data_IF_308630712245
#
_entry.id   IF_308630712245
#
_cell.length_a   1.000
_cell.length_b   1.000
_cell.length_c   1.000
_cell.angle_alpha   90.00
_cell.angle_beta   90.00
_cell.angle_gamma   90.00
#
_symmetry.space_group_name_H-M   'P 1'
#
loop_
_entity.id
_entity.type
_entity.pdbx_description
1 polymer ?
#
# COMPACT_ATOMS: atom_id res chain seq x y z
N UNK A 1 -19.68 -6.73 5.03
CA UNK A 1 -18.90 -5.39 5.59
C UNK A 1 -17.84 -4.96 4.54
N UNK A 2 -17.68 -4.14 3.09
CA UNK A 2 -16.65 -3.99 2.44
C UNK A 2 -17.10 -2.42 1.54
N UNK A 3 -17.86 -1.90 2.43
CA UNK A 3 -17.36 -0.19 1.65
C UNK A 3 -15.78 -0.05 2.02
N UNK A 4 -14.91 -0.11 1.09
CA UNK A 4 -13.52 0.57 0.83
C UNK A 4 -13.83 0.58 -0.58
N UNK A 5 -12.91 1.61 -1.21
CA UNK A 5 -13.25 1.73 -2.46
C UNK A 5 -11.38 0.91 -2.64
N UNK A 6 -11.74 -0.38 -3.04
CA UNK A 6 -10.83 -0.87 -4.10
C UNK A 6 -10.49 -1.04 -5.55
N UNK A 7 -9.19 -0.63 -5.60
CA UNK A 7 -8.81 0.02 -7.28
C UNK A 7 -9.91 -0.54 -8.25
N UNK A 8 -10.69 0.21 -8.93
CA UNK A 8 -11.86 0.05 -10.14
C UNK A 8 -11.12 0.57 -11.28
N UNK A 9 -9.39 0.90 -11.13
CA UNK A 9 -8.74 1.31 -11.85
C UNK A 9 -8.33 -0.03 -13.51
N UNK A 10 -8.71 -0.14 -14.29
CA UNK A 10 -8.52 -1.03 -15.40
C UNK A 10 -7.39 -1.46 -15.56
N UNK A 11 -6.22 -0.80 -14.98
CA UNK A 11 -4.64 -0.73 -15.16
C UNK A 11 -4.25 -1.83 -13.76
N UNK A 12 -5.06 -1.85 -12.81
CA UNK A 12 -4.65 -2.93 -11.63
C UNK A 12 -4.87 -4.23 -12.03
N UNK A 13 -6.56 -4.56 -12.65
CA UNK A 13 -6.18 -5.84 -12.77
C UNK A 13 -6.31 -6.04 -14.12
N UNK A 14 -5.96 -5.16 -14.98
CA UNK A 14 -5.66 -5.84 -16.20
C UNK A 14 -4.21 -6.78 -16.77
N UNK A 15 -3.13 -5.96 -15.97
CA UNK A 15 -2.00 -6.65 -16.22
C UNK A 15 -1.67 -7.87 -15.41
N UNK A 16 -2.37 -8.14 -14.11
CA UNK A 16 -2.32 -9.34 -13.76
C UNK A 16 -3.26 -10.34 -13.81
N UNK A 17 -4.39 -10.08 -14.91
CA UNK A 17 -5.26 -11.04 -15.02
C UNK A 17 -4.38 -11.42 -16.33
N UNK A 18 -3.70 -10.90 -17.32
CA UNK A 18 -3.30 -11.33 -18.35
C UNK A 18 -1.94 -12.18 -17.86
N UNK A 19 -1.39 -11.93 -16.85
CA UNK A 19 -0.20 -12.47 -15.61
C UNK A 19 -0.58 -13.76 -15.46
N UNK A 20 -1.19 -13.86 -14.89
CA UNK A 20 -2.39 -14.98 -14.32
C UNK A 20 -2.64 -16.25 -15.68
N UNK A 21 -3.02 -15.72 -16.83
CA UNK A 21 -3.49 -16.78 -17.98
C UNK A 21 -2.33 -17.24 -17.89
N UNK A 22 -1.10 -16.07 -18.24
CA UNK A 22 0.35 -16.39 -18.79
C UNK A 22 1.19 -17.84 -17.99
N UNK A 23 0.84 -17.12 -16.68
CA UNK A 23 1.07 -18.52 -15.60
C UNK A 23 0.88 -19.89 -15.67
N UNK A 24 -0.59 -19.89 -15.60
CA UNK A 24 -1.63 -21.44 -16.62
C UNK A 24 -0.98 -22.04 -17.58
N UNK A 25 -0.81 -21.08 -18.60
CA UNK A 25 -0.62 -21.56 -19.80
C UNK A 25 0.71 -22.24 -19.21
N UNK A 26 1.74 -21.86 -18.71
CA UNK A 26 3.02 -21.70 -18.69
C UNK A 26 2.85 -23.44 -17.59
N UNK A 27 2.42 -23.01 -16.47
CA UNK A 27 1.82 -24.42 -15.66
C UNK A 27 1.50 -25.63 -16.33
N UNK A 28 0.48 -25.64 -17.30
CA UNK A 28 0.29 -26.48 -18.22
C UNK A 28 1.20 -27.11 -19.13
N UNK A 29 2.07 -26.54 -19.36
CA UNK A 29 2.91 -27.20 -20.47
C UNK A 29 4.17 -27.75 -19.85
N UNK A 30 4.14 -27.14 -19.06
CA UNK A 30 5.84 -27.72 -18.01
C UNK A 30 5.34 -28.66 -17.29
N UNK A 31 4.06 -29.65 -17.06
CA UNK A 31 3.20 -30.78 -16.96
C UNK A 31 3.17 -31.44 -18.23
N UNK A 32 2.72 -31.03 -19.30
CA UNK A 32 3.05 -31.71 -20.27
C UNK A 32 4.49 -32.38 -20.90
N UNK A 33 5.61 -31.69 -20.32
CA UNK A 33 7.16 -31.38 -20.75
C UNK A 33 7.49 -31.09 -22.11
N UNK A 34 6.20 -29.91 -22.42
CA UNK A 34 6.57 -28.98 -23.94
C UNK A 34 7.17 -27.88 -23.61
N UNK A 35 8.72 -27.82 -24.05
CA UNK A 35 9.75 -26.67 -23.78
C UNK A 35 8.61 -25.45 -24.48
N UNK A 36 7.96 -25.45 -25.48
CA UNK A 36 7.79 -24.71 -26.38
C UNK A 36 6.71 -23.78 -26.16
N UNK A 37 5.61 -24.92 -25.31
CA UNK A 37 4.10 -24.06 -24.98
C UNK A 37 4.65 -23.71 -23.45
N UNK A 38 5.54 -23.81 -22.66
CA UNK A 38 6.29 -23.40 -21.80
C UNK A 38 6.43 -21.67 -22.03
N UNK A 39 7.35 -21.78 -22.87
CA UNK A 39 8.06 -20.63 -23.54
C UNK A 39 7.06 -19.47 -23.95
N UNK A 40 5.72 -20.11 -24.45
CA UNK A 40 4.57 -19.78 -25.01
C UNK A 40 4.24 -19.22 -24.11
N UNK A 41 3.96 -19.67 -22.75
CA UNK A 41 3.19 -18.78 -21.58
C UNK A 41 4.10 -18.11 -20.55
N UNK A 42 5.37 -17.91 -20.42
CA UNK A 42 6.32 -17.04 -20.37
C UNK A 42 6.11 -15.71 -21.21
N UNK A 43 6.06 -16.05 -22.59
CA UNK A 43 5.86 -14.76 -23.43
C UNK A 43 4.85 -14.10 -23.19
N UNK A 44 3.42 -14.83 -23.15
CA UNK A 44 2.14 -13.90 -21.98
C UNK A 44 2.38 -12.66 -20.98
N UNK A 45 3.22 -14.06 -20.05
CA UNK A 45 3.41 -12.97 -18.57
C UNK A 45 4.45 -12.00 -19.03
N UNK A 46 5.24 -11.86 -19.91
CA UNK A 46 6.04 -11.03 -20.18
C UNK A 46 4.80 -9.70 -20.60
N UNK A 47 4.11 -10.12 -21.56
CA UNK A 47 3.10 -9.07 -22.35
C UNK A 47 2.36 -8.56 -21.10
N UNK A 48 1.95 -9.58 -20.42
CA UNK A 48 1.31 -8.91 -18.97
C UNK A 48 1.92 -7.90 -18.04
N UNK A 49 3.05 -7.64 -18.11
CA UNK A 49 3.93 -6.95 -17.71
C UNK A 49 3.84 -5.58 -18.64
N UNK A 50 3.82 -5.88 -19.97
CA UNK A 50 4.27 -4.54 -20.96
C UNK A 50 2.66 -3.90 -20.99
N UNK A 51 1.74 -4.48 -20.93
CA UNK A 51 0.35 -3.85 -20.77
C UNK A 51 -0.01 -2.85 -19.49
N UNK A 52 1.14 -3.58 -18.63
CA UNK A 52 1.08 -2.56 -17.01
C UNK A 52 1.79 -1.65 -17.13
N UNK A 53 3.04 -2.05 -17.98
CA UNK A 53 3.65 -0.59 -17.97
C UNK A 53 3.13 0.55 -18.67
N UNK A 54 2.61 0.32 -19.94
CA UNK A 54 1.86 0.64 -20.67
C UNK A 54 0.92 1.62 -20.06
N UNK A 55 -0.07 0.70 -19.39
CA UNK A 55 -1.01 1.90 -18.80
C UNK A 55 -0.86 2.65 -17.55
N UNK A 56 0.64 2.38 -16.70
CA UNK A 56 0.97 3.31 -16.20
C UNK A 56 1.79 4.22 -16.67
N UNK A 57 2.47 4.48 -17.66
CA UNK A 57 3.16 5.26 -19.08
C UNK A 57 1.28 5.77 -19.25
N UNK A 58 0.56 5.74 -19.52
CA UNK A 58 -1.20 6.26 -20.27
C UNK A 58 -1.71 6.95 -19.15
N UNK A 59 -1.30 7.00 -17.72
CA UNK A 59 -1.69 7.46 -16.84
C UNK A 59 -2.63 7.20 -16.02
N UNK A 60 -2.85 5.65 -16.42
CA UNK A 60 -4.41 4.62 -15.96
C UNK A 60 -4.01 3.94 -14.77
N UNK A 61 -2.40 4.30 -14.53
CA UNK A 61 -2.03 3.16 -13.41
C UNK A 61 -2.11 4.17 -11.54
N UNK A 62 -1.91 3.58 -10.46
CA UNK A 62 -2.56 4.00 -9.21
C UNK A 62 -2.22 5.85 -9.07
N UNK A 63 -2.42 6.19 -9.05
CA UNK A 63 -2.39 7.62 -9.29
C UNK A 63 -1.22 7.92 -7.44
N UNK A 64 -0.04 8.31 -7.70
CA UNK A 64 1.14 8.34 -6.76
C UNK A 64 0.60 8.84 -6.14
N UNK A 65 0.86 7.79 -4.94
CA UNK A 65 0.09 8.47 -3.07
C UNK A 65 0.16 10.53 -3.01
N UNK A 66 -0.40 11.05 -2.92
CA UNK A 66 -0.39 11.97 -2.57
C UNK A 66 0.34 12.24 -1.14
N UNK A 67 1.55 13.51 -1.04
CA UNK A 67 2.01 13.51 -0.15
C UNK A 67 1.22 13.94 1.33
N UNK A 68 -0.39 14.32 0.90
CA UNK A 68 -1.28 14.46 1.72
C UNK A 68 -1.77 13.19 2.40
N UNK A 69 -1.95 12.46 1.09
CA UNK A 69 -2.14 10.60 1.88
C UNK A 69 -1.06 10.03 2.42
N UNK A 70 0.28 10.19 2.57
CA UNK A 70 1.58 9.64 3.25
C UNK A 70 1.27 10.67 4.41
N UNK A 71 1.06 11.88 4.96
CA UNK A 71 0.67 12.33 5.76
C UNK A 71 -0.33 12.14 6.25
N UNK A 72 -1.61 11.82 5.93
CA UNK A 72 -2.86 11.01 6.74
C UNK A 72 -2.69 9.84 7.10
N UNK A 73 -1.43 8.72 6.57
CA UNK A 73 -1.11 7.58 7.29
C UNK A 73 -0.30 7.84 8.48
N UNK A 74 0.83 8.93 7.86
CA UNK A 74 1.65 9.05 9.35
C UNK A 74 0.99 9.39 10.75
N UNK A 75 -0.09 10.34 10.28
CA UNK A 75 -1.12 10.81 11.59
C UNK A 75 -1.79 9.63 12.09
N UNK A 76 -2.47 8.99 11.25
CA UNK A 76 -3.17 7.82 11.93
C UNK A 76 -2.33 7.10 12.47
N UNK A 77 -1.00 6.96 11.93
CA UNK A 77 -0.18 6.04 12.63
C UNK A 77 0.39 6.54 14.33
N UNK A 78 0.50 7.92 14.45
CA UNK A 78 0.55 8.80 15.72
C UNK A 78 -0.29 9.02 16.57
N UNK A 79 -1.37 8.80 15.97
CA UNK A 79 -3.00 8.77 17.04
C UNK A 79 -2.83 7.50 17.16
N UNK A 80 -2.87 6.46 16.68
CA UNK A 80 -2.90 4.80 16.99
C UNK A 80 -1.57 4.47 18.20
N UNK A 81 -0.19 5.31 18.02
CA UNK A 81 0.71 4.93 18.89
C UNK A 81 -0.19 5.60 20.39
N UNK A 82 -0.37 6.61 19.95
CA UNK A 82 -0.93 7.58 20.87
C UNK A 82 -1.93 7.12 21.98
N UNK A 83 -3.09 6.42 21.48
CA UNK A 83 -4.05 4.99 22.20
C UNK A 83 -3.21 4.06 22.47
N UNK A 84 -2.37 3.25 21.63
CA UNK A 84 -1.93 2.35 22.75
C UNK A 84 -1.10 2.88 24.04
N UNK A 85 -0.42 4.17 24.14
CA UNK A 85 0.36 4.66 25.26
C UNK A 85 -0.80 5.15 25.93
N UNK A 86 -1.84 5.47 25.53
CA UNK A 86 -2.86 5.90 27.09
C UNK A 86 -3.51 4.43 27.90
N UNK A 87 -3.47 3.38 26.67
CA UNK A 87 -4.02 1.83 27.08
C UNK A 87 -2.80 1.15 27.69
N UNK A 88 -1.72 1.36 27.91
CA UNK A 88 -0.48 1.04 28.11
C UNK A 88 -0.70 1.87 29.61
N UNK A 89 -0.62 2.73 29.98
CA UNK A 89 -0.54 3.89 30.91
C UNK A 89 -2.13 3.48 31.91
N UNK A 90 -3.14 2.92 31.32
CA UNK A 90 -4.29 3.00 32.13
C UNK A 90 -4.20 1.57 32.43
N UNK A 91 -3.66 0.31 31.80
CA UNK A 91 -3.27 -0.48 32.06
C UNK A 91 -2.20 -0.64 33.36
N UNK A 92 -1.35 -0.07 33.63
CA UNK A 92 -0.47 0.03 35.08
C UNK A 92 0.72 -0.51 34.33
N UNK A 93 1.31 -0.48 33.22
CA UNK A 93 2.61 -1.24 32.70
C UNK A 93 3.70 -0.51 31.81
N UNK A 94 3.47 1.19 32.30
CA UNK A 94 4.56 1.90 31.73
C UNK A 94 5.05 2.55 32.78
N UNK A 95 6.40 2.10 32.46
CA UNK A 95 8.12 2.51 32.96
C UNK A 95 7.97 4.06 32.30
N UNK A 96 8.32 5.19 33.25
CA UNK A 96 8.45 6.18 31.99
C UNK A 96 9.74 6.53 31.62
N UNK A 97 9.78 5.69 30.28
CA UNK A 97 11.28 6.63 30.13
C UNK A 97 10.90 7.58 28.67
N UNK A 98 10.91 8.63 29.33
CA UNK A 98 11.55 10.28 28.38
C UNK A 98 10.42 11.36 28.27
N UNK A 99 10.28 11.92 29.41
CA UNK A 99 9.57 13.08 29.15
C UNK A 99 10.78 13.85 29.46
N UNK A 100 11.43 15.04 28.39
CA UNK A 100 11.81 16.22 28.78
C UNK A 100 10.28 17.29 28.66
N UNK A 101 10.31 17.47 29.90
CA UNK A 101 8.89 18.30 30.15
C UNK A 101 9.94 20.24 29.92
N UNK A 102 9.78 20.16 28.90
CA UNK A 102 10.00 21.88 27.64
C UNK A 102 8.78 22.50 28.79
N UNK A 103 8.87 22.99 29.49
CA UNK A 103 8.28 24.77 29.97
C UNK A 103 8.02 25.59 28.99
N UNK A 104 6.45 25.47 28.84
CA UNK A 104 5.95 26.79 28.26
C UNK A 104 5.62 27.71 28.66
N UNK A 105 6.36 28.62 28.23
CA UNK A 105 6.34 30.07 28.60
C UNK A 105 4.98 30.73 28.45
N UNK A 106 4.09 31.01 29.37
CA UNK A 106 2.59 31.45 29.18
C UNK A 106 3.19 32.88 29.04
N UNK A 107 2.60 33.70 27.85
CA UNK A 107 2.65 35.12 27.74
C UNK A 107 0.98 35.87 28.36
N UNK A 108 0.97 35.88 29.31
CA UNK A 108 0.37 36.69 29.88
C UNK A 108 -0.09 37.82 28.95
N UNK A 109 -1.74 37.87 29.02
CA UNK A 109 -2.47 39.24 28.87
C UNK A 109 -2.66 40.07 27.22
N UNK A 110 -3.64 39.95 26.53
CA UNK A 110 -3.91 41.32 25.92
C UNK A 110 -5.08 41.03 26.15
N UNK A 111 -5.76 42.42 27.11
CA UNK A 111 -7.02 43.37 27.03
C UNK A 111 -6.45 44.96 26.54
N UNK A 112 -7.68 45.14 26.44
CA UNK A 112 -7.70 46.19 25.56
C UNK A 112 -7.91 46.74 24.41
#
# INVERSE_FOLDING_TARGET
>A
MAGSSHGHTPAAWTGVTISVIGFCIAGVFMVAADPIGFVGGLAVVLLGGIVGLAMRAAGLGAAKESEAAKQARVEAARASLDRAEREAVERGEGHPTGQPHAAQPEPAQQTA
#
